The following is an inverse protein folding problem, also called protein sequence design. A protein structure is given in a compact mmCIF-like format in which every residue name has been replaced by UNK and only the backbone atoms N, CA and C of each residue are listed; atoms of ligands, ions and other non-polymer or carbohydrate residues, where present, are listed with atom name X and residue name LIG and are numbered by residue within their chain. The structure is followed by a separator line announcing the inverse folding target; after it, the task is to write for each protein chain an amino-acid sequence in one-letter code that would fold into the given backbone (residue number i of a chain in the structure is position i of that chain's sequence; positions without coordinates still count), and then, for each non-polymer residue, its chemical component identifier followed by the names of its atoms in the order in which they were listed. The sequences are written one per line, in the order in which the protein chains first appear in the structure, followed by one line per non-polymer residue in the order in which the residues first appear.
data_IF_957449753247
#
_entry.id   IF_957449753247
#
_cell.length_a   1.000
_cell.length_b   1.000
_cell.length_c   1.000
_cell.angle_alpha   90.00
_cell.angle_beta   90.00
_cell.angle_gamma   90.00
#
_symmetry.space_group_name_H-M   'P 1'
#
loop_
_entity.id
_entity.type
_entity.pdbx_description
1 polymer ?
#
# COMPACT_ATOMS: atom_id res chain seq x y z
N UNK A 1 -15.80 -5.98 10.30
CA UNK A 1 -15.24 -5.12 8.92
C UNK A 1 -14.73 -6.59 8.91
N UNK A 2 -15.02 -7.43 7.98
CA UNK A 2 -14.39 -8.76 8.30
C UNK A 2 -13.62 -8.84 7.22
N UNK A 3 -12.98 -8.48 6.15
CA UNK A 3 -12.23 -8.25 4.88
C UNK A 3 -11.31 -7.91 4.50
N UNK A 4 -10.58 -6.74 5.25
CA UNK A 4 -9.54 -5.50 4.92
C UNK A 4 -8.26 -5.74 4.47
N UNK A 5 -7.66 -7.15 5.32
CA UNK A 5 -6.27 -7.55 5.77
C UNK A 5 -6.41 -9.20 5.20
N UNK A 6 -7.13 -9.90 4.64
CA UNK A 6 -6.95 -11.23 4.45
C UNK A 6 -6.55 -10.93 3.00
N UNK A 7 -5.61 -11.42 2.85
CA UNK A 7 -4.91 -11.99 1.24
C UNK A 7 -5.25 -13.00 0.59
N UNK A 8 -6.14 -12.68 -0.01
CA UNK A 8 -6.61 -13.33 -0.97
C UNK A 8 -6.29 -13.85 -2.02
N UNK A 9 -6.10 -15.49 -2.20
CA UNK A 9 -5.08 -15.95 -3.44
C UNK A 9 -5.97 -15.72 -4.46
N UNK A 10 -5.64 -14.97 -5.50
CA UNK A 10 -6.24 -14.90 -6.63
C UNK A 10 -5.23 -15.57 -7.52
N UNK A 11 -6.13 -15.97 -8.37
CA UNK A 11 -6.31 -17.45 -9.47
C UNK A 11 -5.27 -16.72 -10.92
N UNK A 12 -4.01 -16.68 -10.81
CA UNK A 12 -3.15 -16.09 -11.84
C UNK A 12 -1.96 -16.23 -12.08
N UNK A 13 -1.39 -16.49 -13.01
CA UNK A 13 0.28 -16.75 -13.40
C UNK A 13 1.76 -15.85 -12.62
N UNK A 14 1.06 -15.03 -12.06
CA UNK A 14 1.19 -13.17 -11.31
C UNK A 14 1.08 -13.97 -9.93
N UNK A 15 0.62 -14.74 -9.85
CA UNK A 15 0.68 -15.35 -8.23
C UNK A 15 1.44 -16.22 -7.65
N UNK A 16 1.70 -17.16 -8.64
CA UNK A 16 2.77 -17.98 -8.56
C UNK A 16 4.49 -18.04 -8.29
N UNK A 17 4.53 -16.54 -9.05
CA UNK A 17 5.52 -16.35 -9.45
C UNK A 17 6.60 -15.89 -7.89
N UNK A 18 7.90 -16.00 -7.81
CA UNK A 18 8.40 -15.76 -6.64
C UNK A 18 8.32 -14.27 -6.03
N UNK A 19 7.85 -13.48 -4.66
CA UNK A 19 7.89 -12.32 -4.41
C UNK A 19 8.66 -11.22 -4.88
N UNK A 20 10.19 -11.91 -4.49
CA UNK A 20 11.49 -11.20 -4.71
C UNK A 20 11.95 -11.25 -5.99
N UNK A 21 11.41 -11.85 -7.22
CA UNK A 21 11.59 -11.71 -8.68
C UNK A 21 10.40 -10.49 -8.95
N UNK A 22 9.34 -10.47 -8.60
CA UNK A 22 8.43 -9.40 -8.26
C UNK A 22 9.08 -7.90 -7.80
N UNK A 23 9.65 -8.20 -6.85
CA UNK A 23 9.83 -7.37 -6.12
C UNK A 23 10.89 -6.06 -7.45
N UNK A 24 12.20 -7.15 -7.84
CA UNK A 24 12.67 -7.05 -8.93
C UNK A 24 12.17 -6.26 -10.22
N UNK A 25 11.65 -7.17 -10.61
CA UNK A 25 10.88 -6.45 -11.61
C UNK A 25 10.03 -4.89 -11.51
N UNK A 26 9.48 -4.96 -10.52
CA UNK A 26 8.91 -3.53 -9.92
C UNK A 26 9.95 -2.84 -10.29
N UNK A 27 10.85 -2.67 -9.10
CA UNK A 27 11.93 -1.64 -9.25
C UNK A 27 12.63 -1.40 -10.42
N UNK A 28 12.69 -3.00 -11.53
CA UNK A 28 13.51 -2.36 -13.02
C UNK A 28 12.48 -1.85 -13.96
N UNK A 29 10.98 -2.07 -13.53
CA UNK A 29 9.89 -1.13 -14.70
C UNK A 29 9.86 0.38 -14.15
N UNK A 30 10.17 0.72 -12.32
CA UNK A 30 10.43 2.15 -12.16
C UNK A 30 11.25 2.49 -12.74
N UNK A 31 12.76 1.97 -12.65
CA UNK A 31 13.61 2.30 -13.67
C UNK A 31 13.83 2.63 -14.81
N UNK A 32 12.58 1.76 -15.31
CA UNK A 32 12.62 1.85 -17.15
C UNK A 32 12.34 3.09 -17.44
N UNK A 33 10.73 3.42 -16.43
CA UNK A 33 9.48 4.35 -16.52
C UNK A 33 10.08 5.71 -16.31
N UNK A 34 11.34 5.77 -15.22
CA UNK A 34 11.89 7.17 -15.38
C UNK A 34 12.57 7.68 -16.52
N UNK A 35 13.34 6.95 -17.49
CA UNK A 35 14.39 7.63 -18.03
C UNK A 35 13.60 7.60 -19.48
N UNK A 36 12.32 6.70 -19.61
CA UNK A 36 11.24 6.75 -21.18
C UNK A 36 10.56 7.83 -21.52
N UNK A 37 10.87 8.44 -22.78
CA UNK A 37 10.14 8.92 -23.49
C UNK A 37 8.80 8.38 -23.69
N UNK A 38 7.75 9.26 -24.39
CA UNK A 38 6.38 8.72 -24.59
C UNK A 38 6.00 8.04 -25.16
N UNK A 39 6.53 7.51 -26.37
CA UNK A 39 5.94 6.08 -26.83
C UNK A 39 6.54 4.94 -26.18
N UNK A 40 7.37 4.97 -25.04
CA UNK A 40 7.63 4.15 -24.82
C UNK A 40 6.84 3.48 -23.32
N UNK A 41 6.65 4.57 -22.48
CA UNK A 41 5.64 5.03 -21.66
C UNK A 41 4.27 4.08 -22.01
N UNK A 42 3.87 4.46 -22.98
CA UNK A 42 2.48 4.24 -24.15
C UNK A 42 2.25 2.71 -24.04
N UNK A 43 4.01 2.20 -24.32
CA UNK A 43 3.73 0.96 -24.59
C UNK A 43 3.75 0.23 -23.07
N UNK A 44 4.81 0.39 -21.87
CA UNK A 44 4.32 -0.02 -20.69
C UNK A 44 3.05 -0.03 -20.19
N UNK A 45 2.40 1.14 -20.24
CA UNK A 45 0.92 1.07 -19.86
C UNK A 45 0.04 0.25 -20.48
N UNK A 46 0.48 -0.08 -22.00
CA UNK A 46 -0.18 -1.31 -22.62
C UNK A 46 0.11 -2.37 -21.82
N UNK A 47 1.80 -2.89 -21.63
CA UNK A 47 2.04 -3.94 -20.65
C UNK A 47 1.05 -4.26 -19.40
N UNK A 48 0.73 -3.28 -18.67
CA UNK A 48 0.25 -2.89 -17.51
C UNK A 48 -1.31 -3.70 -17.95
N UNK A 49 -2.10 -2.56 -18.53
CA UNK A 49 -2.92 -3.72 -18.96
C UNK A 49 -3.05 -4.91 -18.91
N UNK A 50 -2.15 -5.38 -20.00
CA UNK A 50 -2.66 -6.87 -20.12
C UNK A 50 -2.15 -7.39 -19.27
N UNK A 51 -0.94 -7.07 -18.20
CA UNK A 51 -1.27 -8.35 -16.85
C UNK A 51 -2.63 -8.17 -16.01
N UNK A 52 -3.16 -7.06 -16.04
CA UNK A 52 -4.46 -7.02 -15.47
C UNK A 52 -5.48 -7.72 -15.74
N UNK A 53 -6.15 -7.45 -17.47
CA UNK A 53 -6.64 -8.85 -18.11
C UNK A 53 -5.99 -10.11 -17.52
N UNK A 54 -4.96 -10.67 -17.55
CA UNK A 54 -4.14 -12.29 -17.57
C UNK A 54 -4.22 -12.21 -15.90
N UNK A 55 -4.21 -11.54 -15.33
CA UNK A 55 -4.26 -11.59 -13.85
C UNK A 55 -6.05 -11.57 -13.16
N UNK A 56 -7.22 -11.30 -13.69
CA UNK A 56 -8.53 -11.35 -13.67
C UNK A 56 -8.26 -10.31 -12.23
N UNK A 57 -7.63 -8.99 -12.71
CA UNK A 57 -7.54 -7.94 -11.12
C UNK A 57 -8.50 -6.81 -11.96
N UNK A 58 -9.13 -7.05 -13.05
CA UNK A 58 -9.56 -5.68 -13.74
C UNK A 58 -10.44 -5.30 -12.97
N UNK A 59 -11.54 -5.16 -12.07
CA UNK A 59 -12.46 -4.86 -11.52
C UNK A 59 -11.94 -3.70 -10.32
N UNK A 60 -11.01 -4.43 -9.75
CA UNK A 60 -10.71 -4.25 -8.39
C UNK A 60 -9.56 -2.90 -9.20
N UNK A 61 -8.69 -3.17 -10.10
CA UNK A 61 -7.50 -2.23 -10.67
C UNK A 61 -8.18 -1.03 -10.99
N UNK A 62 -9.13 -1.40 -12.35
CA UNK A 62 -10.10 0.16 -12.03
C UNK A 62 -10.67 0.78 -11.15
N UNK A 63 -11.27 0.50 -10.51
CA UNK A 63 -11.79 0.85 -8.68
C UNK A 63 -10.54 1.78 -7.99
N UNK A 64 -9.50 0.89 -7.76
CA UNK A 64 -8.20 1.64 -7.51
C UNK A 64 -7.97 2.91 -8.64
N UNK A 65 -7.86 2.53 -9.57
CA UNK A 65 -7.37 3.43 -10.62
C UNK A 65 -8.07 4.40 -10.89
N UNK A 66 -9.78 4.53 -10.93
CA UNK A 66 -10.83 5.60 -11.02
C UNK A 66 -9.97 6.44 -10.45
N UNK A 67 -10.03 7.03 -9.35
CA UNK A 67 -9.39 8.30 -8.81
C UNK A 67 -8.42 8.85 -9.46
N UNK A 68 -7.72 8.61 -10.04
CA UNK A 68 -6.48 8.65 -10.72
C UNK A 68 -7.02 9.53 -12.26
N UNK A 69 -7.50 8.90 -12.44
CA UNK A 69 -7.99 8.90 -14.15
C UNK A 69 -9.10 10.19 -13.73
N UNK A 70 -10.17 10.20 -12.92
CA UNK A 70 -10.69 11.35 -12.84
C UNK A 70 -10.51 12.81 -12.04
N UNK A 71 -9.40 12.65 -11.34
CA UNK A 71 -9.11 14.21 -10.73
C UNK A 71 -7.20 14.29 -10.67
N UNK A 72 -6.62 12.91 -10.85
CA UNK A 72 -5.12 13.36 -10.66
C UNK A 72 -4.42 13.37 -12.33
N UNK A 73 -5.39 12.58 -13.12
CA UNK A 73 -4.49 12.98 -14.17
C UNK A 73 -4.93 14.45 -15.35
N UNK A 74 -6.32 14.87 -15.14
CA UNK A 74 -6.83 15.79 -15.48
C UNK A 74 -5.94 17.09 -14.94
N UNK A 75 -5.49 17.14 -13.79
CA UNK A 75 -4.81 17.96 -12.69
C UNK A 75 -3.75 18.04 -12.98
N UNK A 76 -2.75 17.25 -13.33
CA UNK A 76 -1.54 16.93 -14.05
C UNK A 76 -1.55 17.87 -15.44
N UNK A 77 -2.45 17.31 -15.72
CA UNK A 77 -2.33 17.94 -17.41
C UNK A 77 -2.71 19.55 -17.40
N UNK A 78 -3.76 19.85 -17.26
CA UNK A 78 -4.53 21.27 -16.64
C UNK A 78 -2.95 22.06 -16.00
N UNK A 79 -2.82 21.43 -15.25
CA UNK A 79 -1.38 22.02 -14.43
C UNK A 79 -0.31 22.58 -14.99
N UNK A 80 0.47 21.18 -15.83
CA UNK A 80 1.59 22.06 -16.86
C UNK A 80 0.68 22.56 -18.08
N UNK A 81 -0.18 22.82 -18.78
CA UNK A 81 -0.69 23.24 -20.10
C UNK A 81 -0.52 25.10 -19.43
N UNK A 82 -0.97 24.84 -17.83
CA UNK A 82 -1.28 26.32 -17.68
C UNK A 82 0.26 26.98 -16.93
N UNK A 83 1.12 26.36 -16.54
CA UNK A 83 2.13 26.33 -15.68
C UNK A 83 4.04 26.16 -16.32
N UNK A 84 3.66 25.23 -17.33
CA UNK A 84 4.60 25.11 -17.98
C UNK A 84 5.42 26.59 -18.68
N UNK A 85 5.18 26.97 -18.64
CA UNK A 85 5.69 28.30 -19.06
C UNK A 85 6.82 29.54 -18.11
N UNK A 86 5.69 28.78 -16.70
CA UNK A 86 6.77 29.56 -15.69
C UNK A 86 8.30 28.73 -15.33
N UNK A 87 8.17 27.68 -15.25
CA UNK A 87 9.54 26.92 -15.06
C UNK A 87 10.63 26.86 -16.02
N UNK A 88 9.85 27.14 -17.68
CA UNK A 88 10.95 27.39 -18.72
C UNK A 88 11.73 28.34 -18.49
N UNK A 89 11.16 29.25 -17.79
CA UNK A 89 12.50 30.95 -17.65
C UNK A 89 12.16 32.09 -18.47
N UNK A 90 11.20 31.40 -19.66
CA UNK A 90 11.04 32.68 -20.57
C UNK A 90 9.94 33.96 -20.22
N UNK A 91 9.70 34.21 -19.20
CA UNK A 91 8.50 35.54 -18.38
C UNK A 91 8.62 34.83 -17.22
N UNK A 92 9.44 35.44 -16.41
CA UNK A 92 8.67 35.53 -14.78
C UNK A 92 8.28 36.61 -14.47
N UNK A 93 6.98 37.26 -15.40
CA UNK A 93 6.32 38.06 -15.41
C UNK A 93 5.24 38.64 -15.17
N UNK A 94 4.53 37.69 -15.90
CA UNK A 94 2.91 37.68 -16.03
C UNK A 94 2.06 36.67 -15.73
N UNK A 95 2.07 37.17 -13.80
CA UNK A 95 1.27 36.82 -13.34
C UNK A 95 -0.39 37.12 -13.40
N UNK A 96 -0.89 35.73 -13.60
CA UNK A 96 -2.90 35.61 -13.81
C UNK A 96 -3.17 36.17 -14.86
N UNK A 97 -2.69 36.62 -15.81
CA UNK A 97 -3.84 37.07 -17.27
C UNK A 97 -3.56 36.86 -18.63
N UNK A 98 -2.86 36.34 -18.59
CA UNK A 98 -2.96 35.60 -19.77
C UNK A 98 -2.93 34.10 -20.21
N UNK A 99 -3.79 33.28 -20.18
CA UNK A 99 -3.43 31.52 -20.27
C UNK A 99 -3.04 30.96 -21.27
N UNK A 100 -1.81 31.39 -21.64
CA UNK A 100 -1.43 30.67 -23.26
C UNK A 100 -1.05 29.41 -22.99
N UNK A 101 -2.34 28.55 -23.75
CA UNK A 101 -2.27 26.96 -23.73
C UNK A 101 -0.84 26.92 -24.56
N UNK A 102 -0.19 26.04 -23.84
CA UNK A 102 1.10 25.64 -24.38
C UNK A 102 0.70 24.03 -25.00
N UNK A 103 1.24 24.08 -26.44
CA UNK A 103 0.94 22.31 -26.69
C UNK A 103 2.32 21.95 -26.32
N UNK A 104 3.19 22.25 -25.82
CA UNK A 104 4.73 21.28 -25.72
C UNK A 104 4.25 21.33 -24.05
N UNK A 105 3.29 22.54 -22.82
CA UNK A 105 2.90 22.00 -22.08
C UNK A 105 1.90 20.67 -21.90
N UNK A 106 0.68 20.84 -23.27
CA UNK A 106 0.13 19.30 -23.07
C UNK A 106 0.82 17.81 -23.17
N UNK A 107 1.76 18.19 -24.32
CA UNK A 107 2.91 16.88 -24.54
C UNK A 107 3.53 16.60 -23.17
N UNK A 108 3.90 17.07 -22.32
CA UNK A 108 4.62 17.20 -21.23
C UNK A 108 3.79 16.32 -20.05
N UNK A 109 2.69 17.48 -20.06
CA UNK A 109 1.77 17.08 -19.18
C UNK A 109 1.21 15.30 -19.23
N UNK A 110 0.76 15.24 -20.44
CA UNK A 110 0.57 13.58 -20.63
C UNK A 110 1.91 12.43 -19.75
N UNK A 111 3.13 13.45 -21.04
CA UNK A 111 4.47 12.25 -20.42
C UNK A 111 4.28 12.50 -18.51
N UNK A 112 4.58 13.30 -18.02
CA UNK A 112 4.23 12.94 -16.37
C UNK A 112 2.96 12.00 -15.94
N UNK A 113 2.08 12.30 -16.53
CA UNK A 113 1.01 11.68 -16.22
C UNK A 113 0.70 10.11 -16.16
N UNK A 114 1.13 10.17 -17.66
CA UNK A 114 1.81 8.51 -17.83
C UNK A 114 2.67 7.68 -17.00
N UNK A 115 3.14 9.15 -16.68
CA UNK A 115 4.47 8.15 -16.06
C UNK A 115 4.20 7.87 -14.64
N UNK A 116 3.54 8.72 -13.96
CA UNK A 116 2.69 8.03 -12.79
C UNK A 116 2.09 7.35 -12.58
N UNK A 117 0.81 7.26 -13.83
CA UNK A 117 -0.17 6.50 -14.19
C UNK A 117 0.44 4.96 -13.96
N UNK A 118 2.05 4.83 -14.90
CA UNK A 118 2.68 3.60 -14.87
C UNK A 118 3.68 2.91 -13.53
N UNK A 119 3.94 4.03 -12.85
CA UNK A 119 5.07 3.74 -11.28
C UNK A 119 3.34 3.33 -10.16
N UNK A 120 2.15 4.10 -10.25
CA UNK A 120 1.28 3.77 -9.51
C UNK A 120 1.00 2.64 -10.09
N UNK A 121 0.28 1.87 -10.74
CA UNK A 121 0.07 0.91 -11.57
C UNK A 121 0.69 -0.14 -11.27
N UNK A 122 1.71 -0.08 -11.34
CA UNK A 122 2.67 -1.39 -10.94
C UNK A 122 2.81 -1.67 -9.69
N UNK A 123 2.82 -0.75 -8.68
CA UNK A 123 2.42 -0.45 -7.30
C UNK A 123 1.77 -1.32 -6.68
N UNK A 124 0.56 -0.61 -7.54
CA UNK A 124 -0.84 -1.76 -6.92
C UNK A 124 -0.91 -3.04 -7.44
N UNK A 125 -0.51 -3.26 -8.62
CA UNK A 125 -0.37 -4.81 -9.04
C UNK A 125 0.73 -5.87 -8.04
N UNK A 126 1.48 -5.06 -7.80
CA UNK A 126 2.55 -5.22 -6.79
C UNK A 126 1.80 -5.66 -5.13
N UNK A 127 1.30 -4.54 -4.90
CA UNK A 127 0.82 -5.07 -3.31
C UNK A 127 -0.46 -5.83 -3.37
N UNK A 128 -1.55 -5.97 -4.74
CA UNK A 128 -2.59 -6.55 -5.05
C UNK A 128 -1.89 -8.23 -4.78
N UNK A 129 -0.89 -8.05 -5.67
CA UNK A 129 -0.33 -9.96 -5.79
C UNK A 129 0.66 -10.50 -5.09
N UNK A 130 0.91 -9.75 -4.00
CA UNK A 130 2.48 -10.11 -3.17
C UNK A 130 1.76 -10.35 -1.70
N UNK A 131 1.55 -11.33 -1.27
CA UNK A 131 1.94 -11.40 0.18
C UNK A 131 2.56 -11.10 0.84
N UNK A 132 2.37 -10.23 1.88
CA UNK A 132 3.92 -9.30 2.64
C UNK A 132 4.41 -11.24 3.89
N UNK A 133 3.55 -11.91 4.46
CA UNK A 133 4.25 -12.93 4.83
C UNK A 133 4.77 -13.73 3.75
N UNK A 134 4.83 -13.83 2.68
CA UNK A 134 5.82 -14.76 1.41
C UNK A 134 6.88 -14.02 1.54
N UNK A 135 6.98 -12.61 0.88
CA UNK A 135 7.62 -12.11 0.90
C UNK A 135 8.65 -11.76 1.95
N UNK A 136 8.09 -11.85 3.10
CA UNK A 136 8.97 -11.71 4.46
C UNK A 136 9.92 -13.25 4.76
N UNK A 137 8.95 -14.31 4.14
CA UNK A 137 9.36 -15.62 4.40
C UNK A 137 10.66 -15.71 3.31
N UNK A 138 10.73 -15.27 2.17
CA UNK A 138 11.76 -15.48 1.40
C UNK A 138 12.88 -14.61 1.31
N UNK A 139 12.73 -13.67 1.59
CA UNK A 139 13.76 -12.47 1.80
C UNK A 139 14.55 -13.25 3.49
N UNK A 140 13.87 -13.83 4.26
CA UNK A 140 14.46 -14.37 5.35
C UNK A 140 15.64 -15.45 5.00
N UNK A 141 15.45 -16.47 3.69
CA UNK A 141 16.49 -17.06 3.35
C UNK A 141 17.85 -16.50 2.65
N UNK A 142 17.64 -15.54 3.02
CA UNK A 142 18.75 -14.38 2.05
C UNK A 142 19.26 -13.84 4.00
N UNK A 143 20.65 -14.43 4.16
CA UNK A 143 21.53 -14.69 5.11
C UNK A 143 20.69 -13.89 6.50
N UNK A 144 19.51 -13.43 6.69
CA UNK A 144 19.07 -12.70 7.81
C UNK A 144 18.90 -13.17 9.11
N UNK A 145 19.22 -12.99 10.16
CA UNK A 145 19.28 -13.83 11.40
C UNK A 145 17.62 -14.69 11.61
N UNK A 146 17.44 -16.04 11.89
CA UNK A 146 16.21 -16.64 11.89
C UNK A 146 15.57 -15.79 13.54
N UNK A 147 15.89 -14.81 13.97
CA UNK A 147 14.90 -14.28 14.87
C UNK A 147 14.52 -12.95 13.95
N UNK A 148 15.12 -12.22 13.42
CA UNK A 148 14.26 -11.35 12.86
C UNK A 148 12.98 -11.92 12.57
N UNK A 149 13.43 -12.86 10.93
CA UNK A 149 12.09 -13.71 10.32
C UNK A 149 11.00 -14.46 11.14
N UNK A 150 11.54 -14.50 12.69
CA UNK A 150 10.37 -15.20 13.02
C UNK A 150 9.91 -14.35 14.32
N UNK A 151 10.22 -12.92 14.25
CA UNK A 151 9.67 -11.38 15.20
C UNK A 151 8.71 -11.37 13.48
N UNK A 152 9.21 -11.22 12.20
CA UNK A 152 8.29 -10.60 11.66
C UNK A 152 7.40 -11.71 11.39
N UNK A 153 7.10 -13.16 11.65
CA UNK A 153 5.99 -13.57 11.12
C UNK A 153 5.24 -13.78 12.36
N UNK A 154 5.87 -13.29 13.61
CA UNK A 154 5.20 -13.51 14.83
C UNK A 154 4.38 -11.98 14.77
N UNK A 155 4.72 -10.57 14.58
CA UNK A 155 4.18 -9.34 14.42
C UNK A 155 2.82 -9.63 13.41
N UNK A 156 3.20 -10.02 12.27
CA UNK A 156 1.75 -10.43 10.93
C UNK A 156 0.95 -11.19 11.82
N UNK A 157 1.19 -12.55 12.41
CA UNK A 157 -0.31 -13.06 13.24
C UNK A 157 -0.45 -12.31 14.44
N UNK A 158 0.02 -11.42 15.17
CA UNK A 158 -0.12 -10.45 16.12
C UNK A 158 -1.15 -9.39 16.25
N UNK A 159 -0.77 -9.05 14.99
CA UNK A 159 -1.77 -8.14 14.29
C UNK A 159 -3.36 -8.34 13.98
N UNK A 160 -3.16 -9.75 13.24
CA UNK A 160 -4.34 -10.74 13.30
C UNK A 160 -5.48 -10.96 14.70
N UNK A 161 -4.79 -11.18 15.86
CA UNK A 161 -5.52 -11.53 16.71
C UNK A 161 -5.89 -10.42 17.47
N UNK A 162 -4.83 -9.25 17.64
CA UNK A 162 -5.05 -7.64 18.01
C UNK A 162 -6.45 -7.13 17.44
N UNK A 163 -6.65 -7.49 16.22
CA UNK A 163 -8.38 -7.16 15.36
C UNK A 163 -8.81 -8.12 16.27
N UNK A 164 -9.06 -9.19 16.20
CA UNK A 164 -10.04 -10.34 16.82
C UNK A 164 -10.46 -9.82 18.23
N UNK A 165 -9.46 -9.50 18.84
CA UNK A 165 -9.77 -8.96 20.45
C UNK A 165 -10.81 -7.32 20.44
N UNK A 166 -9.76 -6.92 19.41
CA UNK A 166 -10.81 -5.63 18.98
C UNK A 166 -12.45 -5.58 18.81
N UNK A 167 -12.62 -6.38 17.89
CA UNK A 167 -14.04 -6.78 17.65
C UNK A 167 -14.64 -7.49 18.77
N UNK A 168 -14.40 -8.12 19.23
CA UNK A 168 -14.77 -8.70 20.92
C UNK A 168 -15.18 -7.90 21.91
N UNK A 169 -13.87 -6.78 22.08
CA UNK A 169 -14.29 -5.49 22.75
C UNK A 169 -14.92 -4.77 22.53
N UNK A 170 -15.29 -4.24 21.08
CA UNK A 170 -16.49 -3.49 20.78
C UNK A 170 -17.86 -4.27 20.74
N UNK A 171 -17.76 -5.37 20.61
CA UNK A 171 -19.38 -6.21 20.64
C UNK A 171 -19.57 -6.38 22.10
N UNK A 172 -18.26 -6.34 23.06
CA UNK A 172 -19.44 -6.50 24.51
C UNK A 172 -19.34 -4.88 24.85
N UNK A 173 -18.71 -3.94 24.34
CA UNK A 173 -19.14 -2.76 24.92
C UNK A 173 -20.68 -1.99 24.26
N UNK A 174 -20.85 -2.54 22.88
CA UNK A 174 -21.91 -2.58 22.31
C UNK A 174 -22.96 -3.03 23.12
N UNK A 175 -23.00 -4.32 23.48
CA UNK A 175 -23.94 -5.07 24.33
C UNK A 175 -24.42 -3.91 25.77
N UNK A 176 -22.96 -3.29 26.36
CA UNK A 176 -23.43 -2.29 27.77
C UNK A 176 -23.85 -1.17 27.04
N UNK A 177 -24.47 -1.00 25.74
CA UNK A 177 -24.48 0.39 25.59
C UNK A 177 -24.31 1.42 24.95
N UNK A 178 -22.76 0.95 24.80
CA UNK A 178 -21.50 1.84 24.46
C UNK A 178 -21.92 2.48 22.60
N UNK A 179 -22.07 3.50 22.50
CA UNK A 179 -22.22 3.71 20.87
C UNK A 179 -20.98 5.03 20.79
N UNK A 180 -20.61 5.00 19.58
CA UNK A 180 -19.19 5.77 19.36
C UNK A 180 -20.11 7.06 18.20
N UNK A 181 -20.85 6.49 17.43
CA UNK A 181 -21.32 6.77 16.04
C UNK A 181 -21.69 8.61 16.20
N UNK A 182 -22.93 8.56 17.42
CA UNK A 182 -23.56 9.93 17.62
C UNK A 182 -23.08 10.55 18.80
N UNK A 183 -21.50 10.69 19.24
CA UNK A 183 -21.57 11.62 20.47
C UNK A 183 -20.49 12.54 20.11
N UNK A 184 -20.62 13.90 20.66
CA UNK A 184 -19.45 14.74 20.24
C UNK A 184 -17.90 14.58 20.71
N UNK A 185 -17.86 15.00 19.95
CA UNK A 185 -15.81 14.54 19.80
C UNK A 185 -15.36 14.83 21.72
N UNK A 186 -15.59 15.48 22.15
CA UNK A 186 -15.25 15.35 23.86
C UNK A 186 -15.25 13.61 24.50
N UNK A 187 -16.65 13.15 24.08
CA UNK A 187 -17.56 11.66 24.66
C UNK A 187 -16.82 11.06 23.53
N UNK A 188 -16.57 11.25 22.21
CA UNK A 188 -16.03 9.84 21.30
C UNK A 188 -14.40 9.77 21.70
N UNK A 189 -13.63 10.94 22.29
CA UNK A 189 -12.41 10.58 22.89
C UNK A 189 -12.25 9.45 23.99
N UNK A 190 -13.07 10.17 25.02
CA UNK A 190 -13.51 9.21 26.33
C UNK A 190 -13.88 7.67 26.09
N UNK A 191 -14.55 7.66 24.88
CA UNK A 191 -15.05 6.69 23.98
C UNK A 191 -13.79 5.30 23.47
N UNK A 192 -12.61 6.23 22.92
CA UNK A 192 -11.59 5.29 22.18
C UNK A 192 -10.90 4.80 23.87
N UNK A 193 -10.75 5.53 24.51
CA UNK A 193 -10.08 5.68 26.26
C UNK A 193 -10.62 4.01 26.86
N UNK A 194 -11.67 3.84 26.65
CA UNK A 194 -12.54 2.35 27.07
C UNK A 194 -12.73 1.20 26.28
N UNK A 195 -11.93 1.90 24.89
CA UNK A 195 -11.49 0.20 24.32
C UNK A 195 -9.88 0.07 24.31
N UNK A 196 -9.14 1.23 24.37
CA UNK A 196 -7.60 0.90 24.46
C UNK A 196 -7.52 0.28 25.45
N UNK A 197 -7.84 0.56 27.11
CA UNK A 197 -7.40 0.18 28.40
C UNK A 197 -7.60 -1.38 28.46
N UNK A 198 -8.31 -2.26 27.95
CA UNK A 198 -8.66 -3.38 27.69
C UNK A 198 -8.11 -4.11 26.68
N UNK A 199 -7.93 -3.35 25.61
CA UNK A 199 -6.97 -4.22 24.53
C UNK A 199 -5.60 -3.88 24.39
N UNK A 200 -4.89 -3.45 25.65
CA UNK A 200 -3.91 -2.99 26.67
C UNK A 200 -3.16 -3.95 27.26
N UNK A 201 -4.07 -4.03 28.28
CA UNK A 201 -4.07 -5.10 28.84
C UNK A 201 -4.19 -6.62 28.60
N UNK A 202 -5.32 -6.95 27.91
CA UNK A 202 -5.14 -8.41 26.95
C UNK A 202 -3.60 -8.45 26.36
N UNK A 203 -3.31 -7.37 25.79
CA UNK A 203 -1.89 -7.14 24.53
C UNK A 203 -0.81 -7.32 25.48
N UNK A 204 -0.49 -7.12 26.89
CA UNK A 204 0.43 -7.28 27.30
C UNK A 204 0.34 -8.49 28.38
N UNK A 205 -0.75 -9.14 28.75
CA UNK A 205 -0.97 -10.12 29.11
C UNK A 205 -0.05 -11.25 28.47
N UNK A 206 -1.05 -11.54 26.84
CA UNK A 206 -0.52 -12.44 25.94
C UNK A 206 0.88 -11.90 25.62
N UNK A 207 1.41 -11.14 25.79
CA UNK A 207 2.73 -10.94 25.03
C UNK A 207 3.82 -11.60 26.27
N UNK A 208 3.19 -11.47 27.74
CA UNK A 208 4.01 -11.89 28.82
C UNK A 208 3.97 -13.68 28.89
N UNK A 209 2.62 -14.20 28.40
CA UNK A 209 2.68 -15.67 28.30
C UNK A 209 3.22 -16.45 26.87
N UNK A 210 3.60 -15.52 25.72
CA UNK A 210 4.43 -15.74 24.52
C UNK A 210 5.75 -15.81 25.04
N UNK A 211 5.84 -14.73 25.84
CA UNK A 211 7.65 -14.54 26.05
C UNK A 211 8.34 -15.97 27.25
N UNK A 212 7.45 -16.05 28.28
CA UNK A 212 7.28 -17.50 29.14
C UNK A 212 7.92 -18.92 28.02
N UNK A 213 6.50 -18.90 27.40
CA UNK A 213 5.96 -19.87 25.70
C UNK A 213 7.66 -19.63 25.17
N UNK A 214 8.61 -19.22 25.07
CA UNK A 214 9.43 -19.08 24.18
C UNK A 214 10.85 -19.46 24.49
N UNK A 215 10.49 -18.60 25.99
CA UNK A 215 11.93 -19.02 27.09
C UNK A 215 11.67 -21.04 27.21
N UNK A 216 10.12 -21.38 27.69
CA UNK A 216 10.31 -22.43 28.04
C UNK A 216 11.01 -23.59 26.47
N UNK A 217 10.87 -22.74 25.61
CA UNK A 217 11.40 -23.53 24.42
C UNK A 217 12.88 -22.95 23.94
N UNK A 218 13.50 -22.86 24.70
CA UNK A 218 14.44 -22.48 24.33
C UNK A 218 15.19 -21.50 23.41
N UNK A 219 14.17 -20.74 23.17
CA UNK A 219 14.75 -19.60 22.05
C UNK A 219 15.46 -18.03 22.65
N UNK A 220 16.72 -18.48 21.55
CA UNK A 220 17.86 -17.41 22.06
C UNK A 220 18.88 -18.51 22.96
N UNK A 221 18.65 -19.37 23.51
CA UNK A 221 19.80 -20.21 23.63
C UNK A 221 20.55 -20.97 22.30
N UNK A 222 20.43 -21.05 21.32
CA UNK A 222 21.02 -21.91 20.25
C UNK A 222 22.04 -20.73 19.63
N UNK A 223 23.43 -20.88 19.84
CA UNK A 223 24.40 -20.99 19.60
C UNK A 223 24.70 -21.05 17.69
N UNK A 224 24.84 -19.72 16.69
CA UNK A 224 24.87 -19.95 15.27
C UNK A 224 24.36 -21.28 14.87
N UNK A 225 23.77 -21.44 13.62
CA UNK A 225 23.20 -22.33 12.90
C UNK A 225 23.26 -20.94 11.29
#
# INVERSE_FOLDING_TARGET
MKNIFEYREGRGIFYSIDPLIKVFLVIAFWILTLYSELSFLVLLSAIIFIIVIYSGLTERFLRQTRFFFLFVFPFIVIFQVFFHWSFAGENPGLFFFNPRVSIDGFVIGIKIALRLFCLLSSSIIFIMTTSPLRLMQRISKFRIPASVTFLLVFINRSIALIFNDLERILDAQKARGFSIQDVGIRRRILGYIALLIPLLTISLERAQKQAIALELRGFGFKKKR
#
